data_IF_876463580252
#
_entry.id   IF_876463580252
#
_cell.length_a   1.000
_cell.length_b   1.000
_cell.length_c   1.000
_cell.angle_alpha   90.00
_cell.angle_beta   90.00
_cell.angle_gamma   90.00
#
_symmetry.space_group_name_H-M   'P 1'
#
loop_
_entity.id
_entity.type
_entity.pdbx_description
1 polymer ?
#
# COMPACT_ATOMS: atom_id res chain seq x y z
N UNK A 1 32.80 -48.90 16.51
CA UNK A 1 32.16 -48.25 17.88
C UNK A 1 31.91 -47.28 17.96
N UNK A 2 30.96 -46.94 18.22
CA UNK A 2 30.13 -45.85 18.91
C UNK A 2 31.41 -45.61 20.41
N UNK A 3 31.83 -44.02 20.70
CA UNK A 3 32.48 -43.90 21.95
C UNK A 3 32.06 -42.90 22.03
N UNK A 4 32.11 -42.50 23.18
CA UNK A 4 31.49 -40.60 23.68
C UNK A 4 32.74 -40.97 24.88
N UNK A 5 33.28 -39.50 24.97
CA UNK A 5 34.02 -38.47 25.67
C UNK A 5 33.47 -37.87 26.61
N UNK A 6 33.66 -38.69 27.91
CA UNK A 6 32.69 -38.15 29.23
C UNK A 6 33.83 -37.65 30.20
N UNK A 7 33.35 -36.84 31.11
CA UNK A 7 33.76 -35.97 32.17
C UNK A 7 33.05 -35.86 33.29
N UNK A 8 33.02 -36.33 34.75
CA UNK A 8 32.36 -36.33 35.55
C UNK A 8 32.49 -34.66 36.72
N UNK A 9 33.57 -33.99 35.93
CA UNK A 9 32.97 -32.36 36.73
C UNK A 9 34.30 -32.10 36.00
N UNK A 10 34.56 -30.75 35.80
CA UNK A 10 35.26 -29.77 35.37
C UNK A 10 37.07 -30.01 35.64
N UNK A 11 37.05 -30.45 36.70
CA UNK A 11 38.47 -30.53 37.22
C UNK A 11 38.95 -32.25 36.44
N UNK A 12 38.28 -32.94 36.27
CA UNK A 12 38.42 -34.15 36.14
C UNK A 12 38.84 -34.43 34.51
N UNK A 13 39.73 -35.44 34.55
CA UNK A 13 40.21 -35.56 33.12
C UNK A 13 39.06 -36.54 32.45
N UNK A 14 39.28 -35.96 30.67
CA UNK A 14 38.11 -36.99 29.77
C UNK A 14 38.31 -38.46 30.30
N UNK A 15 37.50 -38.73 29.97
CA UNK A 15 37.55 -40.45 30.44
C UNK A 15 37.02 -41.30 28.76
N UNK A 16 37.26 -42.27 27.95
CA UNK A 16 36.30 -42.82 26.73
C UNK A 16 35.42 -44.03 27.43
N UNK A 17 33.94 -43.69 27.43
CA UNK A 17 33.11 -44.40 27.90
C UNK A 17 32.38 -45.01 26.18
N UNK A 18 32.15 -46.09 26.24
CA UNK A 18 30.72 -46.82 25.53
C UNK A 18 29.86 -46.05 25.77
N UNK A 19 28.69 -45.30 25.66
CA UNK A 19 27.25 -44.37 26.10
C UNK A 19 26.72 -45.78 25.92
N UNK A 20 25.92 -45.75 26.93
CA UNK A 20 24.78 -46.43 27.60
C UNK A 20 23.70 -46.79 26.57
N UNK A 21 23.70 -45.91 25.84
CA UNK A 21 22.60 -45.45 23.97
C UNK A 21 23.03 -47.09 23.53
N UNK A 22 22.31 -48.18 23.19
CA UNK A 22 22.62 -49.27 22.05
C UNK A 22 22.80 -48.85 20.59
N UNK A 23 23.50 -47.98 20.57
CA UNK A 23 24.09 -47.71 19.16
C UNK A 23 24.73 -48.66 18.69
N UNK A 24 24.35 -50.00 17.81
CA UNK A 24 24.38 -50.91 17.30
C UNK A 24 26.50 -50.67 16.69
N UNK A 25 27.18 -51.77 16.76
CA UNK A 25 27.98 -51.80 16.55
C UNK A 25 28.19 -51.78 15.08
N UNK A 26 27.94 -50.83 14.12
CA UNK A 26 28.48 -51.40 12.86
C UNK A 26 29.56 -51.52 11.96
N UNK A 27 29.34 -52.43 11.08
CA UNK A 27 30.82 -52.21 10.07
C UNK A 27 30.83 -51.06 9.16
N UNK A 28 32.07 -50.74 9.07
CA UNK A 28 32.59 -49.13 8.40
C UNK A 28 31.40 -49.28 6.85
N UNK A 29 30.58 -48.82 6.76
CA UNK A 29 30.01 -48.47 5.45
C UNK A 29 30.23 -48.19 4.47
N UNK A 30 30.67 -47.35 4.36
CA UNK A 30 31.89 -46.69 3.52
C UNK A 30 33.03 -47.30 2.86
N UNK A 31 33.42 -48.48 3.64
CA UNK A 31 34.41 -49.42 3.69
C UNK A 31 33.77 -50.15 2.44
N UNK A 32 32.59 -50.99 3.15
CA UNK A 32 31.88 -51.97 2.31
C UNK A 32 31.55 -51.31 1.18
N UNK A 33 31.01 -50.56 1.03
CA UNK A 33 30.50 -49.64 -0.40
C UNK A 33 31.95 -49.79 -1.23
N UNK A 34 33.15 -49.28 -0.69
CA UNK A 34 34.12 -49.12 -1.62
C UNK A 34 34.70 -50.57 -1.93
N UNK A 35 34.59 -51.35 -1.03
CA UNK A 35 35.14 -52.65 -1.53
C UNK A 35 34.39 -53.51 -2.55
N UNK A 36 33.40 -53.08 -2.15
CA UNK A 36 32.21 -53.95 -2.95
C UNK A 36 31.91 -53.15 -4.72
N UNK A 37 31.99 -51.99 -4.41
CA UNK A 37 32.32 -51.11 -5.96
C UNK A 37 33.07 -51.52 -6.68
N UNK A 38 34.84 -51.51 -6.14
CA UNK A 38 35.72 -51.33 -7.03
C UNK A 38 36.36 -52.62 -6.65
N UNK A 39 36.61 -53.32 -6.03
CA UNK A 39 36.74 -54.72 -5.71
C UNK A 39 35.58 -56.04 -5.88
N UNK A 40 34.53 -55.58 -5.98
CA UNK A 40 33.83 -56.84 -6.10
C UNK A 40 33.79 -57.83 -4.60
N UNK A 41 33.78 -57.07 -3.61
CA UNK A 41 34.15 -57.89 -2.47
C UNK A 41 33.22 -57.80 -1.31
N UNK A 42 32.39 -58.62 -0.77
CA UNK A 42 31.50 -58.33 0.02
C UNK A 42 32.06 -59.02 1.50
N UNK A 43 32.34 -58.24 2.56
CA UNK A 43 32.38 -58.54 3.64
C UNK A 43 31.30 -59.08 4.50
N UNK A 44 32.24 -60.78 5.43
CA UNK A 44 30.79 -60.99 6.24
C UNK A 44 30.29 -59.85 7.35
N UNK A 45 28.97 -60.58 7.67
CA UNK A 45 28.26 -59.74 8.80
C UNK A 45 29.39 -59.61 10.11
N UNK A 46 29.80 -58.90 11.24
CA UNK A 46 30.04 -58.18 12.08
C UNK A 46 29.46 -59.62 13.40
N UNK A 47 30.29 -60.63 13.71
CA UNK A 47 29.79 -61.83 14.86
C UNK A 47 28.40 -61.36 15.69
N UNK A 48 27.39 -61.46 15.79
CA UNK A 48 26.44 -61.33 16.89
C UNK A 48 27.21 -61.52 18.51
N UNK A 49 28.01 -61.96 19.07
CA UNK A 49 28.69 -62.05 20.36
C UNK A 49 30.25 -61.47 20.11
N UNK A 50 30.43 -60.84 20.64
CA UNK A 50 31.93 -60.13 20.82
C UNK A 50 32.95 -60.38 22.04
N UNK A 51 32.70 -61.93 21.50
CA UNK A 51 33.70 -62.97 22.26
C UNK A 51 35.51 -62.50 21.53
N UNK A 52 35.87 -62.53 22.56
CA UNK A 52 37.85 -62.40 21.80
C UNK A 52 38.10 -63.27 20.59
N UNK A 53 37.41 -64.71 20.52
CA UNK A 53 37.29 -65.82 19.46
C UNK A 53 36.93 -65.62 18.52
N UNK A 54 35.59 -65.16 18.35
CA UNK A 54 34.38 -64.72 17.37
C UNK A 54 35.32 -63.41 16.78
N UNK A 55 35.77 -62.47 17.32
CA UNK A 55 36.87 -61.36 16.59
C UNK A 55 37.75 -61.52 15.96
N UNK A 56 39.10 -62.68 16.71
CA UNK A 56 39.94 -62.95 15.79
C UNK A 56 40.04 -63.74 14.76
N UNK A 57 38.80 -64.47 14.54
CA UNK A 57 37.76 -65.25 13.12
C UNK A 57 37.53 -64.64 12.40
N UNK A 58 36.78 -63.29 12.80
CA UNK A 58 36.26 -62.10 11.77
C UNK A 58 37.93 -61.73 11.13
N UNK A 59 38.09 -61.28 11.95
CA UNK A 59 39.79 -60.40 11.23
C UNK A 59 40.56 -62.08 10.46
N UNK A 60 40.49 -63.07 11.03
CA UNK A 60 41.72 -63.81 9.89
C UNK A 60 41.04 -64.01 8.66
N UNK A 61 39.56 -63.82 8.53
CA UNK A 61 38.86 -64.28 7.62
C UNK A 61 38.89 -62.96 6.71
N UNK A 62 38.77 -62.00 7.41
CA UNK A 62 39.11 -60.52 6.27
C UNK A 62 40.78 -60.41 5.99
N UNK A 63 41.93 -61.15 6.97
CA UNK A 63 43.24 -61.16 6.63
C UNK A 63 43.41 -62.17 4.87
N UNK A 64 42.50 -63.47 4.88
CA UNK A 64 42.77 -64.08 3.98
C UNK A 64 42.23 -63.31 2.17
N UNK A 65 41.14 -62.84 2.52
CA UNK A 65 40.69 -62.08 1.52
C UNK A 65 41.47 -60.85 0.99
N UNK A 66 42.36 -60.22 2.19
CA UNK A 66 43.12 -59.00 1.88
C UNK A 66 44.74 -59.34 1.48
N UNK A 67 44.84 -61.23 1.76
CA UNK A 67 45.97 -61.55 1.15
C UNK A 67 45.99 -61.77 0.09
N UNK A 68 44.92 -62.21 -0.88
CA UNK A 68 44.83 -62.29 -2.19
C UNK A 68 44.73 -61.21 -2.84
N UNK A 69 44.94 -59.62 -2.30
CA UNK A 69 44.64 -59.01 -3.52
C UNK A 69 46.28 -58.21 -2.54
N UNK A 70 47.01 -58.64 -2.04
CA UNK A 70 48.27 -58.23 -1.70
C UNK A 70 48.27 -56.89 -1.10
N UNK A 71 46.92 -57.15 -0.35
CA UNK A 71 47.02 -55.93 1.13
C UNK A 71 47.42 -56.94 2.50
N UNK A 72 47.67 -56.12 3.25
CA UNK A 72 48.06 -56.27 4.75
C UNK A 72 46.84 -55.97 5.75
N UNK A 73 46.47 -56.62 6.55
CA UNK A 73 45.57 -56.18 7.84
C UNK A 73 46.23 -56.11 8.72
N UNK A 74 46.38 -54.72 9.40
CA UNK A 74 46.63 -54.46 10.45
C UNK A 74 45.75 -53.61 11.87
N UNK A 75 45.97 -55.02 13.12
CA UNK A 75 44.89 -54.65 14.15
C UNK A 75 45.20 -53.04 14.68
N UNK A 76 45.00 -52.02 14.28
CA UNK A 76 45.42 -50.94 15.32
C UNK A 76 43.66 -50.23 15.68
N UNK A 77 43.93 -49.44 16.83
CA UNK A 77 42.31 -49.23 17.17
C UNK A 77 42.79 -47.61 16.64
N UNK A 78 41.91 -46.92 16.02
CA UNK A 78 41.97 -45.70 15.22
C UNK A 78 40.50 -44.96 16.03
N UNK A 79 40.63 -43.66 16.79
CA UNK A 79 39.63 -43.16 17.10
C UNK A 79 39.57 -41.72 15.82
N UNK A 80 38.54 -41.59 15.63
CA UNK A 80 37.96 -40.41 14.73
C UNK A 80 36.63 -40.01 14.87
N UNK A 81 36.19 -38.58 14.11
CA UNK A 81 34.85 -38.48 13.56
C UNK A 81 34.39 -39.01 12.14
N UNK A 82 33.69 -39.77 12.60
CA UNK A 82 33.25 -40.76 11.00
C UNK A 82 31.68 -40.14 11.39
N UNK A 83 31.29 -39.60 10.38
CA UNK A 83 29.76 -39.41 10.17
C UNK A 83 29.66 -40.16 8.91
N UNK A 84 28.40 -40.48 9.54
CA UNK A 84 27.45 -41.53 8.57
C UNK A 84 26.39 -41.51 7.92
N UNK A 85 25.75 -40.36 8.28
CA UNK A 85 24.75 -40.11 8.36
C UNK A 85 24.12 -40.18 6.67
N UNK A 86 24.97 -39.68 5.82
CA UNK A 86 24.94 -39.78 3.88
C UNK A 86 24.72 -41.12 3.53
N UNK A 87 24.97 -42.35 4.09
CA UNK A 87 25.24 -43.56 3.65
C UNK A 87 24.41 -44.08 4.13
N UNK A 88 23.23 -43.79 5.59
CA UNK A 88 21.66 -44.40 5.43
C UNK A 88 20.20 -43.42 4.04
N UNK A 89 21.32 -42.34 4.01
CA UNK A 89 20.43 -41.76 2.96
C UNK A 89 20.43 -42.38 1.88
N UNK A 90 21.71 -42.94 1.33
CA UNK A 90 21.68 -43.73 0.06
C UNK A 90 21.40 -44.75 0.10
N UNK A 91 21.13 -45.70 1.28
CA UNK A 91 20.87 -46.77 1.38
C UNK A 91 18.96 -46.89 1.23
N UNK A 92 18.39 -45.88 1.88
CA UNK A 92 17.13 -45.50 1.31
C UNK A 92 16.70 -45.04 0.02
N UNK A 93 17.72 -44.19 -0.62
CA UNK A 93 17.32 -43.80 -1.92
C UNK A 93 17.49 -45.19 -2.92
N UNK A 94 18.65 -45.92 -2.50
CA UNK A 94 18.96 -47.22 -2.81
C UNK A 94 17.80 -48.43 -3.03
N UNK A 95 17.02 -48.22 -1.68
CA UNK A 95 15.84 -49.45 -1.38
C UNK A 95 14.69 -49.06 -2.43
N UNK A 96 14.43 -47.42 -2.29
CA UNK A 96 13.31 -47.22 -3.16
C UNK A 96 13.72 -46.53 -4.15
N UNK A 97 14.53 -46.98 -5.19
CA UNK A 97 14.74 -46.01 -5.90
C UNK A 97 14.11 -46.41 -7.41
N UNK A 98 12.96 -47.47 -7.13
CA UNK A 98 11.86 -47.65 -8.19
C UNK A 98 10.35 -46.89 -7.71
N UNK A 99 10.36 -46.38 -6.92
CA UNK A 99 9.02 -45.69 -6.38
C UNK A 99 9.63 -44.34 -6.37
N UNK A 100 10.83 -43.67 -6.46
CA UNK A 100 11.53 -42.64 -6.50
C UNK A 100 11.47 -42.11 -7.82
N UNK A 101 11.99 -43.37 -9.39
CA UNK A 101 11.48 -43.05 -10.27
C UNK A 101 10.03 -42.70 -11.01
N UNK A 102 9.58 -43.65 -10.19
CA UNK A 102 8.05 -43.31 -10.43
C UNK A 102 7.19 -42.08 -10.47
N UNK A 103 8.08 -41.54 -9.32
CA UNK A 103 6.92 -40.14 -8.88
C UNK A 103 7.19 -39.26 -9.95
N UNK A 104 5.89 -38.60 -9.52
CA UNK A 104 5.82 -37.19 -10.92
C UNK A 104 6.37 -35.80 -10.54
N UNK A 105 6.81 -35.85 -9.20
CA UNK A 105 7.55 -34.37 -8.83
C UNK A 105 9.07 -35.08 -9.35
N UNK A 106 9.37 -35.92 -9.24
CA UNK A 106 11.01 -36.17 -9.35
C UNK A 106 11.60 -36.39 -10.57
N UNK A 107 10.19 -37.08 -11.64
CA UNK A 107 10.49 -36.67 -12.84
C UNK A 107 10.04 -35.48 -13.55
N UNK A 108 9.17 -34.68 -13.34
CA UNK A 108 9.71 -33.09 -13.38
C UNK A 108 10.62 -32.54 -12.86
N UNK A 109 11.07 -32.96 -11.96
CA UNK A 109 12.48 -32.22 -11.53
C UNK A 109 13.50 -32.35 -12.19
N UNK A 110 13.92 -33.66 -12.99
CA UNK A 110 14.36 -34.18 -13.94
C UNK A 110 14.57 -34.08 -15.17
N UNK A 111 13.53 -33.24 -15.52
CA UNK A 111 13.29 -32.47 -17.15
C UNK A 111 12.10 -33.24 -18.04
N UNK A 112 11.76 -34.33 -17.14
CA UNK A 112 10.76 -35.28 -18.21
C UNK A 112 9.15 -33.77 -18.31
N UNK A 113 9.06 -33.71 -19.27
CA UNK A 113 8.19 -32.49 -19.67
C UNK A 113 6.48 -33.77 -19.63
N UNK A 114 5.70 -33.06 -20.11
CA UNK A 114 4.12 -32.99 -19.96
C UNK A 114 3.33 -34.20 -18.50
N UNK A 115 4.09 -34.04 -17.47
CA UNK A 115 3.95 -34.41 -16.16
C UNK A 115 2.99 -33.81 -15.29
N UNK A 116 1.22 -34.28 -15.34
CA UNK A 116 0.37 -33.48 -14.42
C UNK A 116 0.19 -33.25 -12.93
N UNK A 117 1.55 -32.13 -12.89
CA UNK A 117 1.43 -32.00 -11.47
C UNK A 117 0.45 -31.10 -10.54
N UNK A 118 -0.53 -30.68 -11.46
CA UNK A 118 -1.39 -29.68 -10.92
C UNK A 118 -2.97 -30.62 -10.53
N UNK A 119 -3.47 -30.58 -9.66
CA UNK A 119 -4.24 -31.04 -8.90
C UNK A 119 -5.54 -30.41 -9.34
N UNK A 120 -6.48 -30.62 -10.11
CA UNK A 120 -7.62 -29.56 -10.22
C UNK A 120 -7.41 -27.77 -10.13
N UNK A 121 -8.45 -27.60 -10.05
CA UNK A 121 -8.05 -25.50 -10.34
C UNK A 121 -7.49 -24.95 -8.80
N UNK A 122 -6.76 -24.53 -8.97
CA UNK A 122 -5.74 -23.61 -7.97
C UNK A 122 -6.55 -22.56 -7.35
N UNK A 123 -6.81 -22.31 -5.93
CA UNK A 123 -7.58 -21.04 -5.79
C UNK A 123 -6.61 -20.09 -5.76
N UNK A 124 -7.25 -18.41 -6.29
CA UNK A 124 -6.50 -17.46 -6.15
C UNK A 124 -7.10 -16.86 -4.66
N UNK A 125 -6.12 -15.36 -4.64
CA UNK A 125 -6.16 -14.94 -3.15
C UNK A 125 -7.68 -14.22 -3.04
N UNK A 126 -8.31 -13.63 -3.86
CA UNK A 126 -9.53 -13.14 -4.00
C UNK A 126 -10.66 -14.31 -3.59
N UNK A 127 -10.57 -15.48 -4.28
CA UNK A 127 -11.59 -16.49 -4.28
C UNK A 127 -11.55 -17.51 -2.65
N UNK A 128 -10.46 -17.33 -1.55
CA UNK A 128 -9.94 -18.23 -1.08
C UNK A 128 -11.36 -17.92 0.18
N UNK A 129 -12.15 -16.79 0.39
CA UNK A 129 -13.15 -16.66 1.25
C UNK A 129 -14.62 -17.51 0.99
N UNK A 130 -14.28 -17.36 -0.42
CA UNK A 130 -15.80 -18.36 -1.16
C UNK A 130 -15.60 -19.79 -0.70
N UNK A 131 -14.07 -20.12 -0.84
CA UNK A 131 -14.06 -21.82 -1.18
C UNK A 131 -13.87 -22.36 0.38
N UNK A 132 -13.53 -21.47 1.92
CA UNK A 132 -13.25 -22.39 2.81
C UNK A 132 -14.59 -21.24 3.98
N UNK A 133 -15.80 -21.74 4.44
CA UNK A 133 -16.38 -21.33 5.18
C UNK A 133 -16.38 -20.95 6.29
N UNK A 134 -16.25 -20.00 7.58
CA UNK A 134 -15.59 -19.65 8.53
C UNK A 134 -15.60 -21.31 9.99
N UNK A 135 -17.21 -22.15 9.60
CA UNK A 135 -17.64 -22.70 9.85
C UNK A 135 -16.17 -24.57 9.83
N UNK A 136 -15.32 -24.46 8.46
CA UNK A 136 -14.71 -25.51 7.99
C UNK A 136 -13.66 -24.64 7.88
N UNK A 137 -12.98 -23.24 8.89
CA UNK A 137 -11.42 -23.21 8.91
C UNK A 137 -10.65 -23.27 10.29
N UNK A 138 -9.81 -23.91 10.36
CA UNK A 138 -9.49 -24.87 11.53
C UNK A 138 -7.91 -23.97 11.74
N UNK A 139 -7.46 -22.79 11.59
CA UNK A 139 -6.52 -22.03 11.04
C UNK A 139 -6.35 -21.76 12.97
N UNK A 140 -5.30 -21.84 13.65
CA UNK A 140 -4.69 -21.38 14.69
C UNK A 140 -4.05 -20.29 15.02
N UNK A 141 -3.41 -19.48 14.12
CA UNK A 141 -3.08 -18.74 14.09
C UNK A 141 -3.30 -17.45 13.33
N UNK A 142 -3.07 -16.15 12.91
CA UNK A 142 -3.61 -15.17 12.22
C UNK A 142 -3.11 -15.63 10.89
N UNK A 143 -3.77 -15.71 9.23
CA UNK A 143 -3.92 -15.71 8.14
C UNK A 143 -3.87 -14.85 7.14
N UNK A 144 -2.80 -13.95 6.12
CA UNK A 144 -3.35 -13.06 5.24
C UNK A 144 -3.61 -14.32 4.50
N UNK A 145 -4.06 -12.99 2.93
CA UNK A 145 -5.15 -13.91 2.05
C UNK A 145 -4.32 -15.11 1.33
N UNK A 146 -2.51 -14.65 0.98
CA UNK A 146 -1.79 -15.34 0.26
C UNK A 146 -1.23 -16.71 1.27
N UNK A 147 -1.03 -16.34 2.73
CA UNK A 147 -1.16 -17.38 3.66
C UNK A 147 -2.44 -18.80 3.52
N UNK A 148 -3.28 -18.12 3.79
CA UNK A 148 -4.70 -18.54 3.56
C UNK A 148 -4.72 -19.34 1.72
N UNK A 149 -4.33 -18.83 1.12
CA UNK A 149 -4.01 -19.75 -0.44
C UNK A 149 -3.11 -20.54 0.23
N UNK A 150 -1.92 -20.57 0.69
CA UNK A 150 -1.11 -21.60 0.67
C UNK A 150 -1.54 -22.96 1.71
N UNK A 151 -2.10 -22.55 3.20
CA UNK A 151 -3.06 -23.48 3.46
C UNK A 151 -3.77 -24.54 2.59
N UNK A 152 -4.75 -24.12 1.25
CA UNK A 152 -5.45 -24.33 1.01
C UNK A 152 -4.95 -25.46 -0.34
N UNK A 153 -3.77 -24.34 -0.98
CA UNK A 153 -2.78 -25.80 -1.66
C UNK A 153 -2.75 -26.86 -0.74
N UNK A 154 -2.01 -26.93 0.64
CA UNK A 154 -2.27 -28.06 1.19
C UNK A 154 -2.80 -29.44 1.77
N UNK A 155 -4.09 -28.47 1.60
CA UNK A 155 -5.13 -29.06 2.04
C UNK A 155 -5.92 -29.96 0.79
N UNK A 156 -5.70 -29.09 -0.28
CA UNK A 156 -6.11 -29.93 -1.85
C UNK A 156 -4.87 -31.06 -2.32
N UNK A 157 -4.59 -31.04 -0.82
CA UNK A 157 -3.16 -32.21 -1.58
C UNK A 157 -2.13 -31.55 -2.62
N UNK A 158 -2.18 -30.24 -3.15
CA UNK A 158 -1.43 -29.98 -4.20
C UNK A 158 0.35 -29.60 -3.49
N UNK A 159 0.83 -30.06 -4.68
CA UNK A 159 2.72 -29.98 -4.36
C UNK A 159 2.46 -28.39 -4.58
N UNK A 160 3.72 -27.87 -3.76
CA UNK A 160 3.99 -26.57 -4.42
C UNK A 160 5.15 -25.62 -3.23
N UNK A 161 5.57 -24.75 -3.73
CA UNK A 161 6.96 -23.94 -2.81
C UNK A 161 6.16 -22.65 -2.89
N UNK A 162 6.20 -22.52 -1.13
CA UNK A 162 6.17 -21.52 -0.32
C UNK A 162 7.03 -20.55 -0.12
N UNK A 163 7.23 -19.17 -0.90
CA UNK A 163 7.97 -17.98 -0.88
C UNK A 163 7.91 -16.64 -0.52
N UNK A 164 8.73 -16.36 0.62
CA UNK A 164 8.06 -15.27 1.17
C UNK A 164 9.83 -14.51 1.66
N UNK A 165 10.32 -13.43 2.00
CA UNK A 165 10.76 -12.81 2.63
C UNK A 165 11.21 -12.95 3.81
N UNK A 166 12.20 -12.89 4.62
CA UNK A 166 12.44 -13.10 5.55
C UNK A 166 11.40 -12.12 6.52
N UNK A 167 10.57 -12.51 7.53
CA UNK A 167 9.36 -11.66 8.81
C UNK A 167 8.20 -12.11 7.78
N UNK A 168 7.97 -12.68 6.69
CA UNK A 168 6.40 -12.49 6.49
C UNK A 168 6.10 -13.82 6.69
N UNK A 169 5.85 -14.53 8.16
CA UNK A 169 4.73 -15.68 8.80
C UNK A 169 5.08 -17.24 8.46
N UNK A 170 5.65 -17.32 7.51
CA UNK A 170 5.99 -18.78 6.47
C UNK A 170 5.96 -20.35 7.92
N UNK A 171 6.69 -19.61 9.02
CA UNK A 171 6.55 -20.45 10.26
C UNK A 171 5.18 -20.70 10.51
N UNK A 172 4.62 -19.22 10.94
CA UNK A 172 3.16 -19.40 10.68
C UNK A 172 1.81 -19.77 9.83
N UNK A 173 2.59 -19.70 9.12
CA UNK A 173 1.86 -20.50 7.58
C UNK A 173 1.73 -22.34 8.01
N UNK A 174 2.72 -22.62 8.12
CA UNK A 174 3.27 -24.18 8.24
C UNK A 174 2.71 -24.55 9.53
N UNK A 175 2.58 -24.04 11.02
CA UNK A 175 1.70 -24.34 11.97
C UNK A 175 0.39 -24.46 11.46
N UNK A 176 -0.38 -23.44 11.01
CA UNK A 176 -1.84 -23.22 10.63
C UNK A 176 -2.07 -24.41 9.61
N UNK A 177 -1.04 -25.07 8.30
CA UNK A 177 -1.46 -25.76 7.77
C UNK A 177 -1.25 -27.46 8.73
N UNK A 178 -0.24 -27.44 9.47
CA UNK A 178 -0.57 -28.52 10.35
C UNK A 178 -1.74 -28.78 11.02
N UNK A 179 -2.07 -27.82 11.53
CA UNK A 179 -3.14 -27.05 12.43
C UNK A 179 -4.64 -28.05 11.31
N UNK A 180 -4.78 -27.40 9.76
CA UNK A 180 -6.33 -27.86 9.49
C UNK A 180 -5.46 -29.06 8.93
N UNK A 181 -4.29 -29.85 8.95
CA UNK A 181 -4.63 -31.81 8.30
C UNK A 181 -4.76 -31.77 9.58
N UNK A 182 -4.56 -32.18 10.29
CA UNK A 182 -4.83 -32.41 11.88
C UNK A 182 -6.18 -32.39 12.06
N UNK A 183 -6.89 -31.62 11.60
CA UNK A 183 -8.67 -30.83 12.70
C UNK A 183 -9.31 -31.70 10.84
N UNK A 184 -8.65 -32.25 9.92
CA UNK A 184 -8.98 -33.02 8.62
C UNK A 184 -8.73 -34.40 8.84
N UNK A 185 -8.49 -34.91 9.92
CA UNK A 185 -7.69 -36.14 10.47
C UNK A 185 -6.70 -36.53 9.53
N UNK A 186 -5.70 -36.15 8.99
CA UNK A 186 -4.84 -36.34 8.30
C UNK A 186 -3.66 -36.15 8.84
N UNK A 187 -2.35 -36.83 9.08
CA UNK A 187 -0.88 -36.99 9.34
C UNK A 187 0.12 -36.03 8.59
N UNK A 188 0.85 -35.44 9.62
CA UNK A 188 1.79 -34.53 8.84
C UNK A 188 3.18 -34.98 9.21
N UNK A 189 4.17 -34.76 8.27
CA UNK A 189 5.48 -35.54 8.69
C UNK A 189 6.05 -33.88 8.25
N UNK A 190 6.67 -33.34 9.11
CA UNK A 190 7.15 -31.98 8.78
C UNK A 190 8.75 -32.23 9.35
N UNK A 191 9.47 -31.98 8.19
CA UNK A 191 11.12 -31.95 7.89
C UNK A 191 11.76 -30.44 7.45
N UNK A 192 12.86 -30.45 8.30
CA UNK A 192 13.87 -29.48 7.99
C UNK A 192 15.15 -29.82 8.36
N UNK A 193 16.17 -29.02 7.57
CA UNK A 193 17.60 -29.12 7.70
C UNK A 193 17.73 -28.55 8.98
N UNK A 194 17.36 -27.63 9.46
CA UNK A 194 17.85 -26.84 10.40
C UNK A 194 16.79 -27.00 12.26
N UNK A 195 17.42 -27.32 12.99
CA UNK A 195 16.43 -27.67 14.08
C UNK A 195 15.90 -26.37 14.66
N UNK A 196 16.11 -24.68 14.55
CA UNK A 196 15.63 -24.42 14.90
C UNK A 196 14.56 -23.70 14.09
N UNK A 197 13.72 -24.42 12.77
CA UNK A 197 12.78 -24.46 12.11
C UNK A 197 12.13 -25.13 12.72
N UNK A 198 12.19 -26.16 13.29
CA UNK A 198 11.53 -27.58 13.66
C UNK A 198 11.33 -26.69 15.10
N UNK A 199 11.71 -26.44 15.97
CA UNK A 199 11.63 -25.84 17.44
C UNK A 199 10.84 -24.61 17.29
N UNK A 200 10.45 -23.49 16.09
CA UNK A 200 9.86 -22.56 16.14
C UNK A 200 8.52 -22.92 15.91
N UNK A 201 8.14 -23.91 14.46
CA UNK A 201 6.88 -24.49 14.25
C UNK A 201 6.19 -25.56 15.82
N UNK A 202 6.92 -25.92 16.10
CA UNK A 202 6.72 -26.72 17.40
C UNK A 202 6.26 -25.87 18.65
N UNK A 203 6.88 -24.97 19.09
CA UNK A 203 6.45 -24.05 20.03
C UNK A 203 5.42 -23.16 19.53
N UNK A 204 4.94 -22.87 18.31
CA UNK A 204 3.81 -22.28 18.21
C UNK A 204 2.72 -23.23 18.11
N UNK A 205 2.90 -24.69 17.78
CA UNK A 205 1.69 -25.45 17.94
C UNK A 205 1.88 -25.59 19.54
N UNK A 206 2.91 -26.00 20.31
CA UNK A 206 2.61 -25.83 21.87
C UNK A 206 1.79 -24.66 22.65
N UNK A 207 1.78 -23.38 21.61
CA UNK A 207 1.58 -22.09 22.75
C UNK A 207 -0.15 -22.39 22.12
N UNK A 208 -0.33 -23.05 20.74
CA UNK A 208 -2.11 -23.07 20.53
C UNK A 208 -2.77 -24.34 21.22
N UNK A 209 -1.97 -25.36 22.48
CA UNK A 209 -2.44 -26.58 22.61
C UNK A 209 -2.15 -27.91 21.86
N UNK A 210 -1.61 -27.23 20.42
CA UNK A 210 -1.48 -28.83 19.62
C UNK A 210 -0.67 -29.82 19.72
N UNK A 211 0.35 -29.78 20.80
CA UNK A 211 1.48 -30.32 21.68
C UNK A 211 1.48 -31.70 21.67
N UNK A 212 0.44 -32.34 22.24
CA UNK A 212 0.25 -33.70 22.15
C UNK A 212 -0.46 -34.20 21.11
N UNK A 213 -0.68 -33.43 19.97
CA UNK A 213 -0.38 -34.58 18.54
C UNK A 213 0.60 -34.44 17.93
N UNK A 214 1.59 -33.99 18.22
CA UNK A 214 3.01 -33.73 18.31
C UNK A 214 3.76 -34.85 18.61
N UNK A 215 4.70 -35.51 17.93
CA UNK A 215 5.71 -36.46 18.39
C UNK A 215 7.23 -36.00 17.87
N UNK A 216 7.87 -35.19 18.69
CA UNK A 216 9.37 -34.88 18.10
C UNK A 216 10.29 -36.13 17.43
N UNK A 217 10.88 -36.16 16.50
CA UNK A 217 11.97 -37.15 16.63
C UNK A 217 13.27 -36.23 16.12
N UNK A 218 14.25 -36.20 16.73
CA UNK A 218 15.21 -35.34 16.64
C UNK A 218 16.35 -36.59 16.79
N UNK A 219 17.16 -36.42 15.84
CA UNK A 219 18.28 -37.58 15.29
C UNK A 219 19.16 -37.93 15.35
N UNK A 220 20.02 -37.14 16.91
CA UNK A 220 20.88 -37.77 17.36
C UNK A 220 20.37 -37.79 19.42
N UNK A 221 19.56 -38.03 19.53
CA UNK A 221 19.15 -37.74 20.70
C UNK A 221 17.52 -38.50 21.39
N UNK A 222 16.77 -38.85 20.09
CA UNK A 222 15.39 -39.49 20.35
C UNK A 222 15.81 -41.36 20.68
N UNK A 223 16.06 -41.44 22.64
CA UNK A 223 16.28 -42.09 23.25
C UNK A 223 15.00 -43.01 23.03
N UNK A 224 15.19 -44.25 22.46
CA UNK A 224 13.89 -45.28 21.54
C UNK A 224 12.65 -45.03 23.57
N UNK A 225 13.42 -45.31 24.04
CA UNK A 225 12.89 -45.00 25.76
C UNK A 225 11.67 -43.42 25.90
N UNK A 226 12.79 -42.58 25.33
CA UNK A 226 11.60 -41.33 25.11
C UNK A 226 10.90 -40.87 24.13
N UNK A 227 11.03 -42.08 22.99
CA UNK A 227 9.56 -41.72 22.09
C UNK A 227 8.43 -42.77 22.35
N UNK A 228 9.09 -44.15 23.33
CA UNK A 228 8.12 -44.55 23.62
C UNK A 228 7.61 -44.34 24.84
N UNK A 229 7.94 -43.38 25.76
CA UNK A 229 7.56 -42.74 26.88
C UNK A 229 6.45 -41.47 26.35
N UNK A 230 6.84 -40.77 25.33
CA UNK A 230 5.96 -39.60 24.70
C UNK A 230 4.23 -40.70 23.74
N UNK A 231 4.70 -41.40 22.84
CA UNK A 231 4.01 -42.28 22.68
C UNK A 231 2.79 -42.65 23.73
N UNK A 232 3.29 -43.33 25.12
CA UNK A 232 2.31 -43.85 26.38
C UNK A 232 1.93 -42.72 26.90
N UNK A 233 2.56 -41.54 27.16
CA UNK A 233 1.89 -40.26 27.25
C UNK A 233 0.50 -39.61 26.38
N UNK A 234 1.09 -39.51 25.00
CA UNK A 234 -0.15 -39.56 23.87
C UNK A 234 -1.33 -40.63 24.33
N UNK A 235 -1.11 -41.52 24.15
CA UNK A 235 -2.16 -42.51 24.53
C UNK A 235 -3.13 -42.45 26.07
N UNK A 236 -2.26 -42.33 26.81
CA UNK A 236 -3.00 -41.95 28.60
C UNK A 236 -3.47 -40.59 28.05
N UNK A 237 -3.29 -39.55 27.19
CA UNK A 237 -3.78 -38.46 27.46
C UNK A 237 -5.56 -38.30 27.10
N UNK A 238 -6.07 -37.81 28.24
CA UNK A 238 -7.72 -37.49 27.90
C UNK A 238 -7.91 -36.03 27.67
N UNK A 239 -7.86 -35.48 26.07
CA UNK A 239 -8.48 -34.23 25.36
C UNK A 239 -9.52 -33.79 25.97
N UNK A 240 -9.68 -33.08 26.52
CA UNK A 240 -11.12 -32.29 26.91
C UNK A 240 -11.69 -31.29 25.71
N UNK A 241 -12.83 -31.52 24.49
CA UNK A 241 -13.07 -30.55 23.69
C UNK A 241 -13.37 -29.20 24.44
N UNK A 242 -13.12 -28.41 23.93
CA UNK A 242 -13.38 -26.77 24.16
C UNK A 242 -14.71 -26.67 23.39
N UNK A 243 -15.49 -25.83 23.96
CA UNK A 243 -16.87 -25.64 23.24
C UNK A 243 -16.33 -25.13 22.11
N UNK A 244 -16.75 -25.46 20.81
CA UNK A 244 -16.90 -25.00 19.63
C UNK A 244 -17.99 -23.83 19.99
N UNK A 245 -17.79 -22.53 18.80
CA UNK A 245 -18.83 -21.67 18.39
C UNK A 245 -19.84 -21.98 18.40
N UNK A 246 -20.59 -21.37 18.65
CA UNK A 246 -22.51 -21.37 18.24
C UNK A 246 -22.54 -21.15 16.74
N UNK A 247 -23.58 -21.64 16.32
CA UNK A 247 -23.84 -21.50 14.95
C UNK A 247 -24.01 -20.22 14.54
N UNK A 248 -24.73 -19.69 15.61
CA UNK A 248 -24.96 -17.77 14.98
C UNK A 248 -23.79 -17.04 15.09
N UNK A 249 -22.65 -17.36 16.15
CA UNK A 249 -21.31 -16.60 15.72
C UNK A 249 -20.81 -17.22 14.80
N UNK A 250 -20.87 -18.51 13.88
CA UNK A 250 -20.22 -18.22 12.43
C UNK A 250 -21.50 -17.88 11.63
N UNK A 251 -22.64 -17.57 11.27
CA UNK A 251 -23.13 -16.90 10.59
C UNK A 251 -23.16 -15.55 10.53
N UNK A 252 -22.63 -14.64 12.06
CA UNK A 252 -22.01 -13.20 12.00
C UNK A 252 -20.83 -13.58 11.45
N UNK A 253 -19.92 -14.08 11.50
CA UNK A 253 -18.76 -14.24 11.24
C UNK A 253 -18.41 -14.09 9.51
N UNK A 254 -19.88 -14.81 9.08
CA UNK A 254 -19.79 -15.36 7.33
C UNK A 254 -20.04 -14.11 6.81
N UNK A 255 -21.15 -13.49 7.74
CA UNK A 255 -21.72 -12.32 7.05
C UNK A 255 -20.94 -10.67 7.40
N UNK A 256 -20.02 -10.80 8.37
CA UNK A 256 -18.97 -9.82 8.59
C UNK A 256 -17.65 -10.03 7.31
N UNK A 257 -17.66 -11.16 6.76
CA UNK A 257 -16.67 -11.21 5.63
C UNK A 257 -17.64 -11.16 4.68
N UNK A 258 -18.89 -11.14 4.45
CA UNK A 258 -19.17 -10.88 3.15
C UNK A 258 -19.65 -9.08 2.96
N UNK A 259 -19.54 -8.78 3.70
CA UNK A 259 -19.56 -7.06 3.86
C UNK A 259 -18.10 -6.68 3.05
N UNK A 260 -16.86 -7.48 3.98
CA UNK A 260 -15.89 -6.76 4.01
C UNK A 260 -15.62 -6.77 2.58
N UNK A 261 -15.48 -8.33 1.61
CA UNK A 261 -16.11 -8.86 0.67
C UNK A 261 -16.56 -7.55 -0.45
N UNK A 262 -17.86 -7.02 -0.15
CA UNK A 262 -18.38 -6.62 -0.81
C UNK A 262 -18.02 -5.29 -0.47
N UNK A 263 -17.09 -4.38 0.20
CA UNK A 263 -16.60 -3.20 -0.38
C UNK A 263 -15.62 -3.00 -1.21
N UNK A 264 -14.29 -3.86 -0.50
CA UNK A 264 -13.64 -4.50 -1.67
C UNK A 264 -13.79 -4.28 -3.07
N UNK A 265 -14.74 -4.98 -3.33
CA UNK A 265 -15.05 -5.16 -4.99
C UNK A 265 -15.92 -3.55 -5.16
N UNK A 266 -16.68 -3.25 -4.02
CA UNK A 266 -17.37 -2.01 -4.70
C UNK A 266 -16.43 -0.74 -4.44
N UNK A 267 -15.01 -0.51 -4.38
CA UNK A 267 -13.54 -0.36 -4.25
C UNK A 267 -13.00 -0.46 -5.94
N UNK A 268 -13.21 -1.40 -6.08
CA UNK A 268 -12.50 -1.94 -7.37
C UNK A 268 -13.90 -1.60 -8.62
N UNK A 269 -14.85 -1.65 -8.25
CA UNK A 269 -16.09 -1.67 -9.32
C UNK A 269 -15.59 -0.13 -10.23
N UNK A 270 -15.21 -0.82 -11.46
CA UNK A 270 -15.30 0.61 -12.60
C UNK A 270 -16.67 1.27 -12.54
N UNK A 271 -16.71 2.26 -12.40
CA UNK A 271 -18.00 3.16 -12.52
C UNK A 271 -18.19 3.68 -14.22
N UNK A 272 -19.45 3.25 -14.51
CA UNK A 272 -19.54 3.32 -16.35
C UNK A 272 -19.24 4.59 -16.93
N UNK A 273 -19.52 6.24 -16.08
CA UNK A 273 -19.35 7.09 -16.02
C UNK A 273 -17.93 7.48 -16.61
N UNK A 274 -17.07 7.15 -15.83
CA UNK A 274 -15.74 7.78 -15.96
C UNK A 274 -14.55 6.64 -16.34
N UNK A 275 -15.04 5.00 -16.20
CA UNK A 275 -14.72 4.19 -16.47
C UNK A 275 -13.15 3.72 -15.45
N UNK A 276 -13.02 4.36 -14.15
CA UNK A 276 -12.18 4.67 -13.31
C UNK A 276 -13.19 3.65 -11.91
N UNK A 277 -12.53 3.50 -11.12
CA UNK A 277 -12.89 2.44 -10.03
C UNK A 277 -12.23 3.65 -8.94
N UNK A 278 -12.82 3.59 -7.68
CA UNK A 278 -12.79 4.42 -6.60
C UNK A 278 -11.41 3.79 -5.77
N UNK A 279 -10.93 3.21 -5.90
CA UNK A 279 -9.61 3.11 -5.68
C UNK A 279 -8.41 3.87 -7.04
N UNK A 280 -8.79 3.43 -7.73
CA UNK A 280 -7.70 4.07 -9.05
C UNK A 280 -7.46 6.05 -8.46
N UNK A 281 -8.97 6.40 -8.53
CA UNK A 281 -9.41 7.89 -8.05
C UNK A 281 -8.41 8.35 -6.84
N UNK A 282 -9.00 7.50 -5.65
CA UNK A 282 -8.26 7.87 -5.09
C UNK A 282 -6.52 7.56 -4.56
N UNK A 283 -5.94 6.46 -5.78
CA UNK A 283 -4.48 6.35 -5.68
C UNK A 283 -3.95 7.97 -6.38
N UNK A 284 -5.04 8.20 -7.54
CA UNK A 284 -4.63 9.48 -8.32
C UNK A 284 -4.46 10.38 -7.35
N UNK A 285 -5.46 10.94 -6.28
CA UNK A 285 -5.77 12.04 -5.53
C UNK A 285 -4.35 11.99 -4.32
N UNK A 286 -4.15 10.54 -4.31
CA UNK A 286 -2.52 10.31 -2.85
C UNK A 286 -1.67 11.21 -4.19
N UNK A 287 -1.19 10.51 -5.33
CA UNK A 287 -0.49 11.43 -5.78
C UNK A 287 -0.32 12.79 -6.05
N UNK A 288 -1.39 13.42 -5.90
CA UNK A 288 -1.61 14.96 -6.03
C UNK A 288 -1.35 15.70 -4.15
N UNK A 289 -1.05 15.15 -3.83
CA UNK A 289 -1.61 15.58 -1.97
C UNK A 289 -0.11 17.08 -2.32
N UNK A 290 0.69 17.04 -2.72
CA UNK A 290 1.49 18.36 -2.72
C UNK A 290 1.29 19.51 -3.19
N UNK A 291 0.04 18.97 -4.47
CA UNK A 291 -0.40 19.93 -4.82
C UNK A 291 -1.73 21.27 -4.59
N UNK A 292 -1.51 22.78 -4.84
CA UNK A 292 -2.36 23.40 -4.06
C UNK A 292 -4.05 23.00 -4.80
N UNK A 293 -4.64 22.99 -3.83
CA UNK A 293 -6.23 22.68 -3.67
C UNK A 293 -6.49 23.95 -4.90
N UNK A 294 -7.24 24.08 -6.13
CA UNK A 294 -7.65 25.17 -6.80
C UNK A 294 -9.37 24.61 -6.56
N UNK A 295 -10.48 25.68 -6.09
CA UNK A 295 -11.92 25.06 -6.14
C UNK A 295 -12.10 25.37 -7.34
N UNK A 296 -12.80 24.85 -7.84
CA UNK A 296 -13.65 24.79 -9.42
C UNK A 296 -14.91 24.18 -9.33
N UNK A 297 -15.57 24.78 -9.70
CA UNK A 297 -17.24 23.94 -9.33
C UNK A 297 -17.52 23.51 -10.69
N UNK A 298 -17.33 22.18 -11.04
CA UNK A 298 -17.81 21.67 -12.05
C UNK A 298 -19.24 21.62 -12.17
N UNK A 299 -20.16 21.86 -13.05
CA UNK A 299 -21.40 22.11 -13.12
C UNK A 299 -22.57 20.56 -13.19
N UNK A 300 -21.66 19.61 -13.62
CA UNK A 300 -22.26 18.16 -13.34
C UNK A 300 -21.23 17.25 -13.22
N UNK A 301 -20.46 17.14 -11.87
CA UNK A 301 -19.53 16.06 -11.74
C UNK A 301 -20.00 14.13 -12.21
N UNK A 302 -21.20 14.07 -12.20
CA UNK A 302 -21.56 12.93 -12.49
C UNK A 302 -21.82 12.67 -14.04
N UNK A 303 -21.77 13.48 -14.80
CA UNK A 303 -21.96 13.10 -16.28
C UNK A 303 -20.45 13.17 -16.88
N UNK A 304 -19.00 12.85 -16.12
CA UNK A 304 -17.67 12.79 -16.46
C UNK A 304 -17.35 11.77 -16.98
N UNK A 305 -16.98 11.56 -18.28
CA UNK A 305 -16.45 10.85 -19.16
C UNK A 305 -14.96 10.83 -19.75
N UNK A 306 -13.93 10.05 -19.56
CA UNK A 306 -12.70 9.63 -19.96
C UNK A 306 -12.46 10.95 -20.86
N UNK A 307 -13.35 10.97 -21.93
CA UNK A 307 -13.42 12.07 -23.24
C UNK A 307 -13.26 13.28 -22.38
N UNK A 308 -14.28 14.02 -21.51
CA UNK A 308 -14.19 15.10 -20.70
C UNK A 308 -12.71 15.32 -20.28
N UNK A 309 -12.56 14.44 -19.35
CA UNK A 309 -11.73 14.17 -18.81
C UNK A 309 -10.53 14.88 -19.83
N UNK A 310 -10.17 14.45 -20.56
CA UNK A 310 -8.99 14.97 -21.85
C UNK A 310 -9.37 15.97 -22.01
N UNK A 311 -10.40 16.35 -22.26
CA UNK A 311 -10.73 17.98 -22.70
C UNK A 311 -10.46 18.91 -22.16
N UNK A 312 -11.11 18.56 -20.44
CA UNK A 312 -10.94 19.87 -19.31
C UNK A 312 -9.20 19.41 -19.19
N UNK A 313 -8.43 18.22 -19.24
CA UNK A 313 -6.83 18.75 -19.00
C UNK A 313 -5.57 19.25 -20.33
N UNK A 314 -6.63 19.33 -21.31
CA UNK A 314 -5.74 20.20 -22.59
C UNK A 314 -6.61 21.69 -22.56
N UNK A 315 -7.69 21.76 -21.73
CA UNK A 315 -7.96 23.23 -21.63
C UNK A 315 -6.90 23.47 -20.46
N UNK A 316 -6.41 22.76 -19.46
CA UNK A 316 -6.05 23.33 -18.20
C UNK A 316 -4.56 23.11 -19.08
N UNK A 317 -3.80 22.90 -19.94
CA UNK A 317 -2.62 23.39 -20.89
C UNK A 317 -2.88 24.30 -21.63
N UNK A 318 -3.74 24.46 -22.29
CA UNK A 318 -3.71 25.87 -22.67
C UNK A 318 -3.65 26.64 -21.82
N UNK A 319 -4.64 27.13 -20.41
CA UNK A 319 -4.36 28.03 -19.79
C UNK A 319 -2.96 28.23 -18.78
N UNK A 320 -2.41 26.87 -18.62
CA UNK A 320 -1.03 27.42 -18.36
C UNK A 320 -0.26 28.25 -19.20
N UNK A 321 -0.22 28.13 -20.45
CA UNK A 321 0.04 29.22 -21.25
C UNK A 321 -0.24 30.75 -21.20
N UNK A 322 -1.38 31.09 -20.88
CA UNK A 322 -2.08 32.34 -20.68
C UNK A 322 -2.09 32.60 -19.30
N UNK A 323 -1.56 31.45 -18.24
CA UNK A 323 -2.32 32.25 -17.17
C UNK A 323 -1.71 33.76 -16.44
N UNK A 324 -0.40 34.33 -17.17
CA UNK A 324 -0.29 35.08 -16.67
C UNK A 324 -0.94 37.04 -16.96
N UNK A 325 -2.03 36.68 -18.31
CA UNK A 325 -2.70 37.47 -18.20
C UNK A 325 -3.90 37.71 -17.18
N UNK A 326 -4.01 36.53 -16.44
CA UNK A 326 -4.99 36.60 -15.09
C UNK A 326 -4.50 37.34 -14.12
N UNK A 327 -3.41 36.87 -13.74
CA UNK A 327 -2.14 37.84 -12.47
C UNK A 327 -2.29 39.05 -12.77
N UNK A 328 -1.78 39.49 -13.66
CA UNK A 328 -1.41 40.89 -14.26
C UNK A 328 -2.60 41.93 -13.55
N UNK A 329 -2.52 42.77 -12.75
CA UNK A 329 -4.06 43.51 -12.23
C UNK A 329 -4.51 44.48 -13.26
N UNK A 330 -3.76 45.24 -14.08
CA UNK A 330 -3.32 46.27 -15.28
C UNK A 330 -4.23 45.67 -16.59
N UNK A 331 -4.37 44.25 -16.33
CA UNK A 331 -4.11 43.55 -17.50
C UNK A 331 -5.33 44.12 -18.70
N UNK A 332 -5.49 44.72 -19.90
CA UNK A 332 -6.51 45.36 -20.43
C UNK A 332 -7.69 44.95 -20.30
N UNK A 333 -7.94 43.51 -20.73
CA UNK A 333 -8.78 42.88 -21.17
C UNK A 333 -9.47 42.19 -19.40
N UNK A 334 -8.95 42.39 -18.37
CA UNK A 334 -9.18 41.92 -16.96
C UNK A 334 -11.16 42.09 -16.55
N UNK A 335 -11.26 41.05 -16.57
CA UNK A 335 -12.69 41.16 -16.43
C UNK A 335 -13.76 40.94 -17.50
N UNK A 336 -13.69 41.11 -18.76
CA UNK A 336 -13.83 40.17 -20.54
C UNK A 336 -14.80 39.12 -19.80
N UNK A 337 -16.16 38.65 -20.23
CA UNK A 337 -16.98 37.50 -20.05
C UNK A 337 -17.08 37.28 -21.16
N UNK A 338 -16.85 37.10 -22.36
CA UNK A 338 -17.02 37.19 -23.25
C UNK A 338 -16.52 35.20 -23.78
N UNK A 339 -17.39 34.63 -24.17
CA UNK A 339 -17.33 33.42 -23.66
C UNK A 339 -16.28 32.67 -25.42
N UNK A 340 -16.88 33.69 -26.32
CA UNK A 340 -16.09 33.44 -27.52
C UNK A 340 -15.56 34.21 -28.60
N UNK A 341 -14.61 34.17 -28.97
CA UNK A 341 -13.81 35.12 -29.70
C UNK A 341 -13.85 34.95 -31.02
N UNK A 342 -14.83 35.80 -31.76
CA UNK A 342 -15.38 35.48 -33.21
C UNK A 342 -14.80 36.93 -33.99
N UNK A 343 -14.81 37.10 -35.48
CA UNK A 343 -14.38 38.39 -36.26
C UNK A 343 -15.15 39.15 -36.17
N UNK A 344 -16.84 38.98 -35.42
CA UNK A 344 -17.66 39.95 -35.43
C UNK A 344 -17.06 40.60 -34.23
N UNK A 345 -17.03 39.98 -33.15
CA UNK A 345 -16.54 40.57 -31.92
C UNK A 345 -15.82 41.65 -31.81
N UNK A 346 -14.81 40.85 -32.45
CA UNK A 346 -13.36 41.77 -32.92
C UNK A 346 -13.69 43.14 -33.32
N UNK A 347 -14.65 43.09 -34.38
CA UNK A 347 -14.80 44.18 -35.49
C UNK A 347 -15.68 44.95 -34.50
N UNK A 348 -16.98 44.31 -33.75
CA UNK A 348 -17.46 45.56 -32.92
C UNK A 348 -16.51 45.87 -31.53
N UNK A 349 -15.62 45.29 -30.99
CA UNK A 349 -14.31 45.97 -30.31
C UNK A 349 -14.42 47.08 -30.49
N UNK A 350 -13.34 46.59 -31.79
CA UNK A 350 -12.49 47.75 -32.79
C UNK A 350 -13.73 48.82 -32.67
N UNK A 351 -14.52 48.93 -33.25
CA UNK A 351 -15.45 50.47 -33.30
C UNK A 351 -15.85 51.00 -31.80
N UNK A 352 -16.13 49.86 -31.15
CA UNK A 352 -16.60 50.69 -29.61
C UNK A 352 -15.07 51.68 -29.03
N UNK A 353 -14.14 50.63 -28.91
CA UNK A 353 -12.64 51.37 -28.64
C UNK A 353 -12.44 52.40 -29.14
N UNK A 354 -12.10 52.25 -30.70
CA UNK A 354 -12.35 53.61 -31.83
C UNK A 354 -12.78 54.68 -31.18
N UNK A 355 -14.47 54.67 -31.15
CA UNK A 355 -15.57 55.86 -30.37
C UNK A 355 -15.02 56.26 -28.95
N UNK A 356 -14.79 55.66 -28.19
CA UNK A 356 -14.32 55.33 -27.17
C UNK A 356 -13.08 56.69 -26.95
N UNK A 357 -12.33 56.48 -27.48
CA UNK A 357 -11.17 57.09 -27.75
C UNK A 357 -11.06 58.41 -28.61
N UNK A 358 -12.15 58.14 -29.65
CA UNK A 358 -12.54 60.05 -30.31
C UNK A 358 -13.34 60.94 -29.41
N UNK A 359 -14.21 60.11 -28.77
CA UNK A 359 -15.20 60.78 -27.47
C UNK A 359 -14.27 61.87 -26.09
N UNK A 360 -13.21 60.25 -25.93
CA UNK A 360 -11.76 61.11 -25.10
C UNK A 360 -11.35 61.73 -25.67
N UNK A 361 -10.47 61.87 -26.82
CA UNK A 361 -9.72 63.05 -27.62
C UNK A 361 -10.79 64.34 -27.57
N UNK A 362 -12.05 64.45 -27.75
CA UNK A 362 -12.76 65.21 -27.40
C UNK A 362 -13.09 66.32 -26.34
N UNK A 363 -13.16 64.94 -25.89
CA UNK A 363 -13.72 65.08 -24.40
C UNK A 363 -12.80 66.53 -23.73
N UNK A 364 -11.21 66.30 -24.23
CA UNK A 364 -9.60 66.54 -23.60
C UNK A 364 -9.56 68.06 -24.26
N UNK A 365 -10.17 67.88 -25.49
CA UNK A 365 -9.80 69.52 -26.49
C UNK A 365 -11.04 70.54 -25.41
N UNK A 366 -12.22 70.07 -25.86
CA UNK A 366 -12.97 70.73 -24.74
C UNK A 366 -12.92 71.33 -23.88
N UNK A 367 -12.44 70.23 -22.69
CA UNK A 367 -12.19 70.58 -20.99
C UNK A 367 -10.79 71.23 -21.34
N UNK A 368 -10.02 71.57 -22.17
CA UNK A 368 -9.07 72.23 -22.38
C UNK A 368 -9.23 73.36 -22.85
N UNK A 369 -9.53 74.01 -23.44
CA UNK A 369 -10.34 74.73 -24.46
C UNK A 369 -11.14 76.03 -23.13
N UNK A 370 -12.19 75.19 -22.49
CA UNK A 370 -12.72 75.59 -20.60
C UNK A 370 -11.41 75.88 -20.14
N UNK A 371 -10.95 74.98 -19.90
CA UNK A 371 -9.66 75.52 -19.11
C UNK A 371 -8.84 76.40 -18.99
N UNK A 372 -8.37 76.71 -20.37
CA UNK A 372 -7.74 77.84 -20.90
C UNK A 372 -8.88 79.28 -20.48
N UNK A 373 -9.34 79.09 -20.91
CA UNK A 373 -11.14 80.31 -21.17
C UNK A 373 -10.99 80.83 -19.54
N UNK A 374 -10.10 80.04 -18.18
CA UNK A 374 -10.84 80.30 -17.13
C UNK A 374 -9.21 80.87 -16.65
N UNK A 375 -8.04 80.68 -17.83
CA UNK A 375 -6.71 80.91 -17.11
C UNK A 375 -6.12 79.74 -16.17
N UNK A 376 -6.39 79.22 -16.31
CA UNK A 376 -6.14 77.48 -15.99
C UNK A 376 -5.77 76.63 -15.91
N UNK A 377 -4.04 75.87 -15.68
CA UNK A 377 -3.65 75.13 -16.17
C UNK A 377 -3.87 73.58 -16.25
N UNK A 378 -3.80 73.47 -17.85
CA UNK A 378 -4.18 72.21 -18.09
C UNK A 378 -4.05 71.07 -17.86
N UNK A 379 -4.37 70.10 -17.08
CA UNK A 379 -3.89 68.57 -16.84
C UNK A 379 -5.40 67.67 -17.09
N UNK A 380 -4.89 66.78 -17.73
CA UNK A 380 -6.12 66.63 -18.62
C UNK A 380 -6.18 64.98 -17.81
N UNK A 381 -6.86 64.67 -16.34
CA UNK A 381 -7.38 63.70 -15.29
C UNK A 381 -9.04 63.83 -15.95
N UNK A 382 -10.01 62.57 -15.48
CA UNK A 382 -11.24 62.32 -15.36
C UNK A 382 -11.44 63.19 -14.31
N UNK A 383 -10.90 63.20 -12.99
CA UNK A 383 -11.47 64.02 -11.70
C UNK A 383 -11.30 65.40 -12.13
N UNK A 384 -9.94 66.29 -12.94
CA UNK A 384 -9.75 67.12 -13.24
C UNK A 384 -11.37 67.67 -14.16
N UNK A 385 -11.34 66.87 -15.13
CA UNK A 385 -12.77 67.42 -15.91
C UNK A 385 -14.07 67.55 -15.47
N UNK A 386 -14.20 66.51 -14.26
CA UNK A 386 -15.56 67.02 -13.42
C UNK A 386 -15.14 68.16 -12.44
N UNK A 387 -14.24 68.35 -12.22
CA UNK A 387 -13.67 69.26 -11.18
C UNK A 387 -14.02 70.42 -12.02
N UNK A 388 -14.10 71.27 -13.41
CA UNK A 388 -13.72 72.13 -14.37
C UNK A 388 -15.54 71.89 -14.50
N UNK A 389 -16.15 70.73 -14.93
CA UNK A 389 -17.49 70.77 -15.27
C UNK A 389 -18.43 71.71 -13.44
N UNK A 390 -17.74 71.52 -12.76
CA UNK A 390 -18.84 71.82 -11.36
C UNK A 390 -17.69 73.35 -11.09
N UNK A 391 -16.88 73.78 -11.72
CA UNK A 391 -16.46 75.37 -11.65
C UNK A 391 -17.58 76.00 -12.87
N UNK A 392 -17.58 75.54 -13.68
CA UNK A 392 -18.40 75.71 -14.82
C UNK A 392 -20.19 76.18 -14.41
N UNK A 393 -20.93 74.94 -13.12
CA UNK A 393 -22.04 75.11 -12.85
C UNK A 393 -21.89 76.25 -12.33
N UNK A 394 -20.81 76.43 -10.43
CA UNK A 394 -20.63 77.34 -9.97
C UNK A 394 -20.61 79.03 -10.46
N UNK A 395 -20.42 79.00 -11.80
CA UNK A 395 -20.08 80.09 -13.15
C UNK A 395 -21.68 80.59 -13.48
N UNK A 396 -22.72 79.61 -13.79
CA UNK A 396 -23.97 79.95 -14.26
C UNK A 396 -24.74 79.89 -13.12
N UNK A 397 -24.55 79.77 -12.03
CA UNK A 397 -25.15 80.02 -11.13
C UNK A 397 -24.90 81.29 -10.40
N UNK A 398 -23.39 81.57 -10.16
CA UNK A 398 -23.35 83.09 -9.54
C UNK A 398 -23.93 84.42 -10.61
N UNK A 399 -24.21 84.96 -9.68
CA UNK A 399 -25.08 86.37 -10.48
C UNK A 399 -23.74 87.05 -11.21
N UNK A 400 -24.23 87.66 -12.70
CA UNK A 400 -23.04 88.31 -13.17
C UNK A 400 -23.11 89.70 -12.18
N UNK A 401 -22.06 90.57 -11.41
CA UNK A 401 -21.77 91.88 -10.78
C UNK A 401 -22.60 92.40 -11.82
N UNK A 402 -23.13 93.31 -11.28
CA UNK A 402 -23.83 94.39 -12.77
C UNK A 402 -22.40 94.96 -12.62
N UNK A 403 -22.21 95.69 -13.54
CA UNK A 403 -20.68 96.85 -14.21
C UNK A 403 -20.58 97.85 -13.52
N UNK A 404 -21.97 98.26 -13.21
CA UNK A 404 -21.72 99.24 -11.43
C UNK A 404 -21.43 99.43 -10.47
N UNK A 405 -21.17 98.21 -10.09
CA UNK A 405 -20.78 97.85 -8.95
C UNK A 405 -18.98 97.83 -9.03
N UNK A 406 -18.27 97.41 -9.90
CA UNK A 406 -16.95 97.55 -10.19
C UNK A 406 -15.99 99.03 -10.47
N UNK A 407 -17.57 99.95 -11.00
CA UNK A 407 -17.12 101.30 -11.22
C UNK A 407 -17.15 102.08 -10.31
N UNK A 408 -18.12 101.86 -9.58
CA UNK A 408 -18.57 102.63 -8.25
C UNK A 408 -17.79 102.93 -7.43
N UNK A 409 -17.32 104.43 -7.05
CA UNK A 409 -16.44 105.21 -6.42
C UNK A 409 -16.06 104.97 -4.74
N UNK A 410 -17.90 104.35 -4.10
CA UNK A 410 -18.31 104.54 -3.11
C UNK A 410 -18.62 103.24 -2.38
N UNK A 411 -17.87 102.12 -1.82
CA UNK A 411 -18.07 101.03 -1.32
C UNK A 411 -18.86 100.85 -0.58
N UNK A 412 -18.82 101.35 0.54
CA UNK A 412 -19.66 101.38 1.56
C UNK A 412 -21.68 101.77 1.22
N UNK A 413 -21.62 102.33 0.33
CA UNK A 413 -22.77 102.39 0.06
C UNK A 413 -23.61 101.51 -0.67
N UNK A 414 -22.66 101.04 -1.87
CA UNK A 414 -23.22 99.69 -2.33
C UNK A 414 -23.33 98.39 -1.59
N UNK A 415 -22.69 98.30 -0.18
CA UNK A 415 -23.13 97.67 1.39
C UNK A 415 -24.07 97.83 2.03
N UNK A 416 -24.31 98.63 1.97
CA UNK A 416 -25.46 99.27 2.22
C UNK A 416 -26.86 98.94 1.49
N UNK A 417 -26.83 98.85 0.22
CA UNK A 417 -27.79 98.66 -0.73
C UNK A 417 -28.22 97.10 -1.02
N UNK A 418 -27.13 96.30 -1.00
CA UNK A 418 -26.73 94.85 -0.52
C UNK A 418 -27.22 93.98 0.35
N UNK A 419 -26.99 95.27 1.43
CA UNK A 419 -27.68 94.60 2.71
C UNK A 419 -29.42 94.94 2.84
N UNK A 420 -29.82 95.92 2.25
CA UNK A 420 -30.87 96.17 2.21
C UNK A 420 -32.18 95.06 1.75
N UNK A 421 -31.30 95.13 0.35
CA UNK A 421 -31.66 93.93 -0.78
C UNK A 421 -31.89 92.30 0.16
N UNK A 422 -30.88 92.27 0.63
CA UNK A 422 -30.62 91.22 1.46
C UNK A 422 -31.59 90.81 2.42
N UNK A 423 -32.16 91.80 3.07
CA UNK A 423 -32.97 92.17 4.05
C UNK A 423 -34.53 91.91 3.49
N UNK A 424 -35.18 92.12 2.56
CA UNK A 424 -36.00 92.49 1.68
C UNK A 424 -36.30 91.17 0.92
N UNK A 425 -35.15 90.55 0.60
CA UNK A 425 -35.70 89.29 -0.07
C UNK A 425 -35.66 87.89 0.81
N UNK A 426 -34.99 88.07 1.92
CA UNK A 426 -35.39 87.15 3.36
C UNK A 426 -36.69 87.20 3.72
N UNK A 427 -37.27 88.88 3.27
CA UNK A 427 -38.29 88.96 4.03
C UNK A 427 -39.42 88.56 3.24
N UNK A 428 -39.33 88.56 2.01
CA UNK A 428 -40.22 88.24 0.94
C UNK A 428 -39.97 86.53 0.73
N UNK A 429 -39.07 85.53 1.19
CA UNK A 429 -38.77 84.12 0.90
C UNK A 429 -39.44 83.53 2.30
N UNK A 430 -39.43 84.72 3.51
CA UNK A 430 -40.04 83.64 4.66
C UNK A 430 -41.14 84.42 4.57
N UNK A 431 -41.53 85.43 4.33
CA UNK A 431 -43.41 85.55 3.86
C UNK A 431 -44.12 84.67 2.57
N UNK A 432 -43.44 83.97 1.73
CA UNK A 432 -43.27 83.41 0.84
C UNK A 432 -43.93 82.07 1.49
N UNK A 433 -42.81 81.60 2.04
CA UNK A 433 -42.96 80.24 2.90
C UNK A 433 -43.95 80.00 3.44
N UNK A 434 -44.43 81.02 4.36
CA UNK A 434 -45.62 81.48 5.33
C UNK A 434 -46.86 81.01 4.71
N UNK A 435 -47.17 81.81 3.39
CA UNK A 435 -48.11 81.51 2.65
C UNK A 435 -48.52 80.69 1.84
N UNK A 436 -47.30 79.70 1.90
CA UNK A 436 -47.46 78.52 1.12
C UNK A 436 -48.03 77.70 2.07
N UNK A 437 -47.73 77.79 3.33
CA UNK A 437 -48.16 76.63 4.39
C UNK A 437 -49.64 77.10 4.72
N UNK A 438 -50.39 78.08 4.32
CA UNK A 438 -51.56 78.72 4.84
C UNK A 438 -52.52 78.12 2.93
N UNK A 439 -51.71 78.58 2.15
CA UNK A 439 -52.55 77.97 0.72
C UNK A 439 -51.81 77.29 -0.54
N UNK A 440 -52.76 76.60 -1.07
CA UNK A 440 -52.44 75.59 -2.31
C UNK A 440 -51.29 76.74 -3.01
N UNK A 441 -50.21 76.08 -3.88
CA UNK A 441 -49.19 76.57 -4.52
C UNK A 441 -49.73 77.21 -5.50
N UNK A 442 -50.35 76.13 -5.99
CA UNK A 442 -51.45 76.81 -7.58
C UNK A 442 -52.07 78.16 -7.13
N UNK A 443 -52.00 79.13 -6.46
CA UNK A 443 -52.66 80.26 -6.36
C UNK A 443 -51.74 81.30 -6.48
N UNK A 444 -50.58 80.85 -6.71
CA UNK A 444 -49.15 81.96 -6.07
C UNK A 444 -48.34 82.25 -7.83
#
# INVERSE_FOLDING_TARGET
>A
MPIELARKSFREPFFISVPPIEEEVVLNPALQVKLKADFKIELQPLPEYWEYQSLTDYFSAVTKIANELGWRVEATVEIGLFSFHKIVIYNDLDANAEVIKRHPLIRAIVGIENIPLTKGSLPEEKDVDTIQPPEKTFQVLDADSSQRVSIEYALSGQSFVMQGPPGTGKSQTIANIIAECIAHGKSVLFVSDKMAALEVVYKRLREVGLSSFCLELHSSKANKQEVVAELKRCLDEQLVPRKLPSAHEFEKMAELRENLNNYVVSLHQKRPTLQKSAYEILGELSSLECVPFVAVELPNPGGLTPQKMRELDDLMHRLKNVWQVMEDPDFPWRGYRGDNYNIEVRSELSTVLGNLISTIDSLRLESGKFANQLGLKTSSTFDQVKWLIGIGGLLLESPTPEVSWVMHPNLDQLISEAETLLATSEWCKATRSRLLERYNPALF
#
